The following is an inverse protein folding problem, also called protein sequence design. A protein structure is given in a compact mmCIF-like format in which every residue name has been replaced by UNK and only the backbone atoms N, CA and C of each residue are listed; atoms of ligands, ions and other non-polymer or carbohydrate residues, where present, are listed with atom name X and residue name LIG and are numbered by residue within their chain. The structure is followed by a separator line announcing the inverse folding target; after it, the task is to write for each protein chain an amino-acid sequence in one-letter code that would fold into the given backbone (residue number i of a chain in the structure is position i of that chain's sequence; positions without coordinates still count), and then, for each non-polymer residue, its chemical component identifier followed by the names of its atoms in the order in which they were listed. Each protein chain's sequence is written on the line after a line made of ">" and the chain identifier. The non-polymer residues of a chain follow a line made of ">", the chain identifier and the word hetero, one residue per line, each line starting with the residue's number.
data_IF_921840382856
#
_entry.id   IF_921840382856
#
_cell.length_a   1.000
_cell.length_b   1.000
_cell.length_c   1.000
_cell.angle_alpha   90.00
_cell.angle_beta   90.00
_cell.angle_gamma   90.00
#
_symmetry.space_group_name_H-M   'P 1'
#
loop_
_entity.id
_entity.type
_entity.pdbx_description
1 polymer ?
#
# COMPACT_ATOMS: atom_id res chain seq x y z
N UNK A 1 35.51 -0.38 52.97
CA UNK A 1 34.31 -0.56 52.38
C UNK A 1 34.25 1.09 51.08
N UNK A 2 34.58 0.90 50.40
CA UNK A 2 34.30 1.24 48.82
C UNK A 2 32.64 1.65 48.39
N UNK A 3 32.31 2.78 47.97
CA UNK A 3 31.16 3.16 47.93
C UNK A 3 30.89 2.47 46.01
N UNK A 4 29.66 1.59 46.07
CA UNK A 4 29.66 1.15 45.08
C UNK A 4 28.94 2.94 43.91
N UNK A 5 29.60 3.04 43.07
CA UNK A 5 29.28 4.20 41.91
C UNK A 5 28.48 3.43 40.96
N UNK A 6 26.83 3.02 41.07
CA UNK A 6 25.81 2.60 40.01
C UNK A 6 25.99 3.71 39.08
N UNK A 7 26.69 4.46 37.83
CA UNK A 7 26.10 4.83 37.27
C UNK A 7 25.35 4.38 36.20
N UNK A 8 23.79 4.90 36.81
CA UNK A 8 23.18 4.13 35.93
C UNK A 8 22.58 5.02 34.55
N UNK A 9 23.49 4.98 33.77
CA UNK A 9 23.65 5.48 32.09
C UNK A 9 22.39 4.78 31.35
N UNK A 10 21.21 5.25 31.55
CA UNK A 10 19.91 5.11 30.74
C UNK A 10 20.76 5.49 29.66
N UNK A 11 20.65 4.85 28.74
CA UNK A 11 21.00 4.29 27.06
C UNK A 11 19.19 4.28 27.08
N UNK A 12 18.50 5.19 26.69
CA UNK A 12 17.38 5.35 26.50
C UNK A 12 17.69 5.31 24.90
N UNK A 13 18.33 4.27 23.86
CA UNK A 13 17.70 3.63 22.87
C UNK A 13 16.50 4.57 22.03
N UNK A 14 16.63 5.63 22.40
CA UNK A 14 15.37 5.91 21.22
C UNK A 14 15.66 5.27 19.89
N UNK A 15 14.89 4.17 19.45
CA UNK A 15 15.05 3.29 18.10
C UNK A 15 13.40 3.59 17.98
N UNK A 16 14.29 5.12 17.13
CA UNK A 16 12.72 5.04 16.19
C UNK A 16 12.48 4.27 15.50
N UNK A 17 11.63 3.25 15.93
CA UNK A 17 11.46 2.55 14.65
C UNK A 17 10.02 3.36 13.94
N UNK A 18 10.53 3.66 12.90
CA UNK A 18 10.25 3.95 11.88
C UNK A 18 9.65 2.92 10.85
N UNK A 19 8.05 2.55 11.25
CA UNK A 19 7.71 1.67 10.30
C UNK A 19 7.05 1.81 9.22
N UNK A 20 7.79 1.63 7.93
CA UNK A 20 7.56 1.66 6.56
C UNK A 20 6.24 0.87 5.97
N UNK A 21 5.32 1.80 4.62
CA UNK A 21 4.59 1.01 4.19
C UNK A 21 5.56 -0.27 3.10
N UNK A 22 6.67 0.54 2.67
CA UNK A 22 7.84 -0.15 1.94
C UNK A 22 8.87 -0.09 2.62
N UNK A 23 10.07 -0.99 3.06
CA UNK A 23 11.15 -0.70 3.43
C UNK A 23 12.07 -0.50 2.24
N UNK A 24 13.42 -0.59 2.43
CA UNK A 24 14.42 0.10 0.96
C UNK A 24 14.26 -1.28 0.40
N UNK A 25 13.55 -1.21 -0.77
CA UNK A 25 13.50 -1.49 -1.84
C UNK A 25 14.25 -1.52 -3.44
N UNK A 26 14.48 -2.26 -4.19
CA UNK A 26 14.61 -2.03 -5.22
C UNK A 26 13.56 -1.37 -5.84
N UNK A 27 13.67 -0.53 -7.01
CA UNK A 27 12.53 0.12 -7.39
C UNK A 27 13.27 1.35 -8.82
N UNK A 28 12.55 1.65 -9.59
CA UNK A 28 12.45 2.57 -11.36
C UNK A 28 11.44 3.91 -10.31
N UNK A 29 11.98 4.68 -9.64
CA UNK A 29 11.58 6.03 -10.00
C UNK A 29 11.00 7.02 -10.54
N UNK A 30 9.95 6.84 -11.40
CA UNK A 30 9.45 7.95 -12.71
C UNK A 30 8.94 9.05 -11.86
N UNK A 31 10.05 10.66 -12.45
CA UNK A 31 9.79 11.92 -12.08
C UNK A 31 9.00 12.60 -12.82
N UNK A 32 7.61 13.70 -12.41
CA UNK A 32 7.16 14.46 -13.15
C UNK A 32 8.07 15.21 -14.38
N UNK A 33 8.94 15.13 -14.38
CA UNK A 33 10.15 15.85 -15.10
C UNK A 33 10.52 15.01 -16.27
N UNK A 34 10.31 13.92 -15.99
CA UNK A 34 10.79 12.72 -17.20
C UNK A 34 11.76 12.04 -16.85
N UNK A 35 12.57 12.33 -15.58
CA UNK A 35 13.59 11.55 -15.09
C UNK A 35 13.23 10.29 -14.80
N UNK A 36 14.20 9.32 -14.42
CA UNK A 36 14.22 7.85 -14.15
C UNK A 36 15.09 7.36 -13.37
N UNK A 37 15.00 7.33 -12.07
CA UNK A 37 16.11 6.88 -11.12
C UNK A 37 15.67 5.72 -10.85
N UNK A 38 16.86 4.69 -10.92
CA UNK A 38 17.11 3.53 -10.46
C UNK A 38 17.63 3.73 -9.04
N UNK A 39 17.15 2.65 -8.12
CA UNK A 39 18.22 2.47 -7.09
C UNK A 39 17.04 1.65 -6.20
N UNK A 40 17.38 2.04 -4.74
CA UNK A 40 16.51 1.58 -3.04
C UNK A 40 15.47 3.38 -3.14
N UNK A 41 14.09 2.15 -2.94
CA UNK A 41 13.32 3.38 -2.68
C UNK A 41 12.93 2.75 -0.83
N UNK A 42 12.34 3.74 -0.48
CA UNK A 42 11.38 3.86 1.44
C UNK A 42 10.42 4.09 1.32
N UNK A 43 9.17 3.93 1.05
CA UNK A 43 8.00 4.66 1.85
C UNK A 43 7.51 4.49 3.21
N UNK A 44 7.62 5.88 4.09
CA UNK A 44 7.18 5.72 5.51
C UNK A 44 5.87 5.72 5.80
N UNK A 45 5.46 4.69 6.54
CA UNK A 45 4.33 4.51 6.91
C UNK A 45 3.94 5.73 8.11
N UNK A 46 2.62 6.41 7.22
CA UNK A 46 1.98 7.12 8.08
C UNK A 46 1.25 6.56 9.34
N UNK A 47 1.17 7.12 10.39
CA UNK A 47 -0.09 6.68 11.93
C UNK A 47 -1.22 7.87 11.55
N UNK A 48 -1.99 7.17 11.87
CA UNK A 48 -3.69 7.55 12.24
C UNK A 48 -3.85 8.12 13.13
N UNK A 49 -3.50 9.30 13.60
CA UNK A 49 -3.84 10.20 14.00
C UNK A 49 -3.00 11.63 14.73
N UNK A 50 -1.59 11.33 14.45
CA UNK A 50 -0.62 12.15 14.43
C UNK A 50 -0.67 13.24 13.93
N UNK A 51 -0.35 14.82 13.57
CA UNK A 51 -0.18 15.68 12.81
C UNK A 51 0.81 15.10 11.59
N UNK A 52 0.32 14.31 10.64
CA UNK A 52 1.32 13.83 9.52
C UNK A 52 1.58 15.13 8.71
N UNK A 53 2.73 15.10 8.43
CA UNK A 53 3.46 15.88 7.34
C UNK A 53 3.25 15.22 5.78
N UNK A 54 3.62 15.95 4.56
CA UNK A 54 3.36 15.06 3.48
C UNK A 54 3.97 14.47 3.55
N UNK A 55 3.75 12.92 3.22
CA UNK A 55 4.25 11.72 2.76
C UNK A 55 5.57 12.10 1.92
N UNK A 56 6.38 11.90 2.39
CA UNK A 56 8.26 11.74 1.21
C UNK A 56 8.59 10.30 0.74
N UNK A 57 9.01 10.32 -0.34
CA UNK A 57 9.53 8.78 -0.65
C UNK A 57 11.38 9.47 -0.31
N UNK A 58 11.76 8.50 0.03
CA UNK A 58 13.12 8.25 0.36
C UNK A 58 13.77 7.18 -0.87
N UNK A 59 14.71 8.39 -1.39
CA UNK A 59 15.29 7.53 -2.41
C UNK A 59 17.07 7.22 -2.08
N UNK A 60 17.42 6.31 -2.74
CA UNK A 60 18.85 6.25 -2.46
C UNK A 60 19.69 5.46 -3.79
N UNK A 61 20.49 5.59 -4.38
CA UNK A 61 21.38 4.40 -5.27
C UNK A 61 21.42 3.16 -4.42
N UNK A 62 22.78 2.97 -3.85
CA UNK A 62 23.03 2.08 -3.13
C UNK A 62 22.52 2.64 -1.66
N UNK A 63 22.74 1.29 -0.55
CA UNK A 63 22.71 1.16 0.49
C UNK A 63 23.99 2.10 1.67
N UNK A 64 25.05 2.68 0.68
CA UNK A 64 25.92 3.77 1.04
C UNK A 64 25.33 4.93 0.71
N UNK A 65 25.04 5.33 -0.33
CA UNK A 65 24.69 6.75 -1.51
C UNK A 65 23.63 7.20 -0.17
N UNK A 66 24.13 8.78 -0.05
CA UNK A 66 22.95 9.75 0.48
C UNK A 66 21.25 9.66 0.26
N UNK A 67 21.15 9.86 0.97
CA UNK A 67 19.42 9.77 1.04
C UNK A 67 18.56 10.61 0.43
N UNK A 68 18.25 11.04 -0.80
CA UNK A 68 17.18 11.81 -1.48
C UNK A 68 16.06 11.77 -0.92
N UNK A 69 14.91 12.91 -0.98
CA UNK A 69 13.13 13.18 -0.25
C UNK A 69 13.16 13.53 -1.53
N UNK A 70 11.65 12.98 -1.74
CA UNK A 70 10.73 13.22 -3.25
C UNK A 70 9.33 13.63 -2.38
N UNK A 71 8.75 14.59 -2.98
CA UNK A 71 7.37 14.71 -2.48
C UNK A 71 6.47 13.92 -3.20
N UNK A 72 5.52 13.54 -3.11
CA UNK A 72 4.34 12.97 -4.48
C UNK A 72 4.31 13.71 -5.39
N UNK A 73 4.17 15.03 -5.45
CA UNK A 73 4.21 16.13 -5.94
C UNK A 73 5.25 16.34 -7.34
N UNK A 74 6.51 15.72 -7.16
CA UNK A 74 7.50 15.39 -7.55
C UNK A 74 7.43 13.94 -8.42
N UNK A 75 6.83 12.82 -8.20
CA UNK A 75 6.90 11.64 -8.64
C UNK A 75 5.39 11.59 -9.32
N UNK A 76 5.91 10.81 -10.43
CA UNK A 76 5.03 10.42 -11.48
C UNK A 76 4.68 8.83 -10.96
N UNK A 77 5.51 7.89 -10.89
CA UNK A 77 5.42 6.45 -10.48
C UNK A 77 6.23 5.81 -9.72
N UNK A 78 5.88 4.87 -8.65
CA UNK A 78 7.35 3.98 -8.77
C UNK A 78 7.00 2.40 -8.83
N UNK A 79 8.15 1.91 -9.47
CA UNK A 79 8.24 0.47 -9.79
C UNK A 79 8.61 0.02 -9.73
N UNK A 80 8.02 -0.88 -7.86
CA UNK A 80 9.26 -1.79 -6.82
C UNK A 80 9.09 -3.04 -8.25
N UNK A 81 10.73 -3.26 -7.65
CA UNK A 81 11.08 -4.90 -8.38
C UNK A 81 11.56 -5.64 -7.16
N UNK A 82 10.81 -6.74 -7.17
CA UNK A 82 10.46 -7.01 -5.39
C UNK A 82 11.27 -9.05 -5.83
N UNK A 83 11.80 -9.08 -5.39
CA UNK A 83 12.49 -10.78 -5.89
C UNK A 83 11.73 -11.58 -4.53
N UNK A 84 11.45 -12.43 -4.54
CA UNK A 84 11.31 -13.76 -3.58
C UNK A 84 11.58 -15.07 -4.24
N UNK A 85 11.65 -16.17 -3.32
CA UNK A 85 11.74 -17.09 -3.31
C UNK A 85 10.37 -18.32 -3.00
N UNK A 86 10.26 -19.13 -4.56
CA UNK A 86 9.22 -19.44 -4.17
C UNK A 86 9.64 -21.04 -4.61
N UNK A 87 8.56 -22.03 -4.03
CA UNK A 87 9.48 -23.60 -3.65
C UNK A 87 8.83 -24.50 -4.96
N UNK A 88 9.29 -24.50 -5.93
CA UNK A 88 9.01 -25.23 -7.27
C UNK A 88 9.32 -26.86 -7.01
N UNK A 89 8.44 -27.95 -6.88
CA UNK A 89 9.29 -29.55 -7.32
C UNK A 89 10.36 -29.42 -5.98
N UNK A 90 10.21 -28.92 -4.57
CA UNK A 90 11.38 -28.81 -3.62
C UNK A 90 12.48 -28.13 -4.36
N UNK A 91 12.47 -27.26 -5.03
CA UNK A 91 13.73 -26.71 -5.76
C UNK A 91 13.45 -25.00 -5.20
N UNK A 92 14.30 -24.28 -5.01
CA UNK A 92 14.19 -22.68 -4.63
C UNK A 92 14.56 -22.14 -5.82
N UNK A 93 13.57 -21.59 -6.51
CA UNK A 93 13.29 -20.61 -7.94
C UNK A 93 12.71 -18.68 -7.30
N UNK A 94 13.76 -18.26 -7.61
CA UNK A 94 13.64 -16.62 -7.56
C UNK A 94 12.60 -15.98 -8.38
N UNK A 95 11.55 -15.71 -8.30
CA UNK A 95 10.55 -15.20 -9.20
C UNK A 95 10.34 -13.47 -8.67
N UNK A 96 10.35 -12.78 -9.73
CA UNK A 96 10.07 -11.32 -9.38
C UNK A 96 8.68 -10.97 -9.80
N UNK A 97 8.43 -10.03 -8.90
CA UNK A 97 7.20 -9.77 -9.00
C UNK A 97 6.96 -8.00 -9.06
N UNK A 98 6.47 -6.91 -9.72
CA UNK A 98 6.30 -5.81 -10.14
C UNK A 98 5.02 -5.20 -9.28
N UNK A 99 5.38 -4.16 -8.77
CA UNK A 99 4.08 -3.63 -7.84
C UNK A 99 4.31 -1.94 -8.30
N UNK A 100 3.32 -1.23 -8.76
CA UNK A 100 3.58 0.21 -9.37
C UNK A 100 2.96 0.63 -8.32
N UNK A 101 3.53 1.93 -8.18
CA UNK A 101 2.77 3.23 -6.96
C UNK A 101 2.64 4.69 -7.45
N UNK A 102 1.36 4.94 -7.46
CA UNK A 102 1.16 5.94 -7.47
C UNK A 102 0.65 7.36 -6.61
N UNK A 103 0.92 8.75 -6.44
CA UNK A 103 0.75 9.33 -5.81
C UNK A 103 -0.93 9.57 -6.14
N UNK A 104 -1.77 9.77 -4.85
CA UNK A 104 -3.14 10.45 -5.21
C UNK A 104 -3.46 11.52 -3.67
N UNK A 105 -4.35 12.15 -4.00
CA UNK A 105 -4.92 12.86 -2.99
C UNK A 105 -5.50 12.23 -2.01
N UNK A 106 -5.34 12.35 -0.44
CA UNK A 106 -5.81 11.61 0.46
C UNK A 106 -7.35 12.44 1.17
N UNK A 107 -7.88 13.79 0.70
CA UNK A 107 -8.42 14.40 1.34
C UNK A 107 -9.09 14.98 -0.25
N UNK A 108 -10.72 15.51 0.54
CA UNK A 108 -11.24 16.35 -0.54
C UNK A 108 -10.60 18.01 -0.93
N UNK A 109 -9.94 18.23 -0.04
CA UNK A 109 -9.17 19.42 -0.53
C UNK A 109 -7.80 19.26 -1.14
N UNK A 110 -7.70 17.99 -1.88
CA UNK A 110 -6.34 17.67 -2.46
C UNK A 110 -5.37 18.90 -1.78
N UNK A 111 -5.06 18.65 -0.95
CA UNK A 111 -4.15 19.24 -0.12
C UNK A 111 -2.88 18.18 0.74
N UNK A 112 -3.41 17.16 0.15
CA UNK A 112 -2.72 15.62 1.23
C UNK A 112 -2.81 14.59 -0.21
N UNK A 113 -1.06 14.90 -0.64
CA UNK A 113 -0.71 13.60 -1.50
C UNK A 113 -0.43 12.75 -0.70
N UNK A 114 -0.32 11.23 -1.22
CA UNK A 114 0.25 9.87 -0.86
C UNK A 114 0.55 8.73 -1.35
N UNK A 115 1.20 8.30 -1.34
CA UNK A 115 1.40 6.70 -2.56
C UNK A 115 0.32 5.45 -2.40
N UNK A 116 0.30 4.55 -2.90
CA UNK A 116 -0.84 3.74 -3.11
C UNK A 116 -0.53 2.65 -4.54
N UNK A 117 -1.03 1.56 -4.20
CA UNK A 117 -0.27 0.80 -5.05
C UNK A 117 -1.35 0.21 -5.89
N UNK A 118 -1.17 0.52 -7.20
CA UNK A 118 -2.31 0.10 -7.94
C UNK A 118 -2.21 -1.41 -8.37
N UNK A 119 -3.69 -2.20 -7.69
CA UNK A 119 -3.82 -3.82 -7.60
C UNK A 119 -4.45 -3.93 -8.86
N UNK A 120 -5.15 -3.43 -9.51
CA UNK A 120 -5.93 -3.50 -10.73
C UNK A 120 -5.88 -2.13 -11.43
N UNK A 121 -5.58 -2.04 -12.79
CA UNK A 121 -5.08 -0.92 -14.06
C UNK A 121 -6.53 -0.96 -14.55
N UNK A 122 -6.99 0.28 -15.21
CA UNK A 122 -8.00 0.69 -16.10
C UNK A 122 -8.27 2.20 -15.69
N UNK A 123 -9.53 2.30 -16.50
CA UNK A 123 -10.22 3.76 -16.52
C UNK A 123 -11.11 3.93 -15.08
N UNK A 124 -11.23 2.95 -14.15
CA UNK A 124 -11.38 2.74 -12.66
C UNK A 124 -10.17 1.60 -12.42
N UNK A 125 -9.99 2.38 -11.53
CA UNK A 125 -8.15 1.82 -10.92
C UNK A 125 -9.02 1.14 -9.33
N UNK A 126 -8.46 0.00 -9.09
CA UNK A 126 -8.29 -0.77 -7.61
C UNK A 126 -6.79 0.10 -6.63
N UNK A 127 -6.75 0.37 -6.05
CA UNK A 127 -5.69 0.69 -5.74
C UNK A 127 -5.50 0.34 -3.69
N UNK A 128 -4.44 -0.47 -3.69
CA UNK A 128 -4.20 -0.58 -2.31
C UNK A 128 -3.21 0.35 -1.06
N UNK A 129 -3.40 0.48 0.04
CA UNK A 129 -3.03 1.24 1.16
C UNK A 129 -2.69 0.65 2.33
N UNK A 130 -1.50 0.16 2.79
CA UNK A 130 -1.62 -0.18 4.08
C UNK A 130 -1.15 1.12 5.38
N UNK A 131 -2.58 0.98 6.58
CA UNK A 131 -2.47 2.28 7.11
C UNK A 131 -2.22 2.27 8.55
N UNK A 132 -1.88 2.64 9.55
CA UNK A 132 -1.39 2.28 10.82
C UNK A 132 -2.90 2.38 11.55
N UNK A 133 -3.49 1.37 12.42
CA UNK A 133 -4.62 1.39 12.98
C UNK A 133 -4.52 1.05 14.21
N UNK A 134 -5.06 1.96 15.05
CA UNK A 134 -4.76 1.82 16.40
C UNK A 134 -6.37 0.72 17.43
N UNK A 135 -6.06 -0.34 16.59
CA UNK A 135 -6.97 -0.94 16.92
C UNK A 135 -6.49 -2.25 17.43
N UNK A 136 -6.80 -2.12 19.41
CA UNK A 136 -6.51 -2.60 20.45
C UNK A 136 -7.01 -4.09 20.45
N UNK A 137 -6.06 -5.21 19.18
CA UNK A 137 -6.57 -6.45 19.43
C UNK A 137 -5.06 -6.97 19.36
N UNK A 138 -4.19 -8.28 20.40
CA UNK A 138 -3.30 -8.97 20.32
C UNK A 138 -3.02 -9.41 18.76
N UNK A 139 -1.82 -8.67 18.39
CA UNK A 139 -1.40 -9.16 17.04
C UNK A 139 0.17 -9.24 17.57
N UNK A 140 0.54 -10.64 17.93
CA UNK A 140 1.89 -10.87 17.75
C UNK A 140 2.21 -10.80 16.56
N UNK A 141 4.13 -10.25 16.69
CA UNK A 141 4.86 -11.01 15.56
C UNK A 141 5.25 -10.08 14.33
N UNK A 142 5.78 -8.31 14.93
CA UNK A 142 5.69 -7.58 14.20
C UNK A 142 7.37 -7.29 13.17
N UNK A 143 7.12 -7.83 12.17
CA UNK A 143 7.98 -7.31 10.99
C UNK A 143 7.73 -6.85 9.81
N UNK A 144 7.53 -5.61 9.23
CA UNK A 144 7.59 -5.22 7.90
C UNK A 144 9.01 -4.93 7.45
N UNK A 145 9.31 -5.98 6.42
CA UNK A 145 10.37 -5.69 5.09
C UNK A 145 9.67 -6.80 4.25
N UNK A 146 11.18 -6.80 3.35
CA UNK A 146 10.86 -8.02 2.30
C UNK A 146 11.34 -8.98 2.26
N UNK A 147 11.20 -9.88 3.28
CA UNK A 147 10.74 -11.37 3.84
C UNK A 147 9.82 -11.20 5.05
N UNK A 148 9.33 -10.18 5.59
CA UNK A 148 8.35 -10.14 6.59
C UNK A 148 6.96 -10.17 6.06
N UNK A 149 6.30 -10.85 6.50
CA UNK A 149 4.99 -11.73 5.80
C UNK A 149 4.09 -10.30 5.98
N UNK A 150 2.93 -10.36 4.71
CA UNK A 150 2.05 -9.31 4.67
C UNK A 150 1.55 -8.94 6.34
N UNK A 151 1.09 -7.93 6.57
CA UNK A 151 0.22 -7.73 7.86
C UNK A 151 -1.18 -8.07 8.16
N UNK A 152 -1.50 -8.40 6.85
CA UNK A 152 -2.86 -8.67 6.68
C UNK A 152 -2.98 -9.74 5.49
N UNK A 153 -3.42 -10.78 6.04
CA UNK A 153 -3.04 -12.07 5.14
C UNK A 153 -4.99 -12.46 4.06
N UNK A 154 -4.69 -11.61 3.03
CA UNK A 154 -5.83 -11.33 2.25
C UNK A 154 -5.39 -11.04 1.13
N UNK A 155 -4.95 -12.46 0.03
CA UNK A 155 -4.47 -12.19 -1.30
C UNK A 155 -5.19 -11.08 -2.33
N UNK A 156 -6.78 -11.26 -2.06
CA UNK A 156 -7.22 -10.45 -3.08
C UNK A 156 -6.95 -8.64 -2.55
N UNK A 157 -6.29 -8.71 -1.53
CA UNK A 157 -5.89 -7.16 -1.02
C UNK A 157 -4.34 -6.65 -1.11
N UNK A 158 -4.03 -7.74 -1.30
CA UNK A 158 -2.01 -7.74 -1.88
C UNK A 158 -1.56 -7.56 -0.65
N UNK A 159 -2.44 -7.66 1.10
CA UNK A 159 -1.05 -7.12 1.80
C UNK A 159 -1.29 -6.00 2.32
N UNK A 160 -2.59 -4.94 1.94
CA UNK A 160 -3.01 -4.07 2.66
C UNK A 160 -4.06 -4.01 2.86
N UNK A 161 -4.45 -2.93 4.22
CA UNK A 161 -6.00 -3.38 4.88
C UNK A 161 -6.66 -2.00 4.34
N UNK A 162 -6.35 -1.99 3.72
CA UNK A 162 -6.93 -0.87 2.93
C UNK A 162 -7.23 -0.79 0.83
N UNK A 163 -8.35 -1.32 0.87
CA UNK A 163 -8.42 -0.82 -0.63
C UNK A 163 -9.44 0.09 -1.36
N UNK A 164 -9.36 1.13 -1.98
CA UNK A 164 -9.77 2.24 -2.42
C UNK A 164 -10.30 1.91 -4.09
N UNK A 165 -11.39 2.89 -4.70
CA UNK A 165 -11.58 2.74 -5.64
C UNK A 165 -11.06 4.53 -6.52
N UNK A 166 -10.62 4.33 -7.67
CA UNK A 166 -9.77 5.50 -8.34
C UNK A 166 -10.01 5.62 -9.70
N UNK A 167 -10.90 6.81 -9.78
CA UNK A 167 -11.54 7.36 -11.19
C UNK A 167 -10.04 8.56 -11.19
N UNK A 168 -9.59 8.68 -12.42
CA UNK A 168 -8.89 9.35 -12.67
C UNK A 168 -8.96 10.93 -12.26
N UNK A 169 -8.15 11.63 -12.03
CA UNK A 169 -8.43 12.87 -11.81
C UNK A 169 -9.17 13.25 -10.06
N UNK A 170 -9.96 12.35 -10.02
CA UNK A 170 -10.79 12.44 -8.65
C UNK A 170 -10.08 11.73 -6.87
N UNK A 171 -10.63 12.41 -6.30
CA UNK A 171 -9.89 11.36 -4.38
C UNK A 171 -10.37 9.80 -4.22
N UNK A 172 -9.65 9.15 -4.04
CA UNK A 172 -9.76 7.55 -4.03
C UNK A 172 -11.23 7.51 -3.38
N UNK A 173 -12.39 6.81 -3.66
CA UNK A 173 -13.17 6.28 -2.59
C UNK A 173 -12.75 5.26 -1.76
N UNK A 174 -12.80 4.94 -0.58
CA UNK A 174 -12.93 4.01 0.29
C UNK A 174 -13.34 2.90 0.48
N UNK A 175 -13.11 2.03 -0.28
CA UNK A 175 -14.19 0.78 -0.35
C UNK A 175 -14.35 0.20 0.68
N UNK A 176 -13.15 -0.42 0.83
CA UNK A 176 -13.16 -1.93 1.81
C UNK A 176 -12.03 -1.25 2.94
N UNK A 177 -12.28 -1.43 4.12
CA UNK A 177 -11.70 -1.31 5.60
C UNK A 177 -11.56 -2.74 6.41
N UNK A 178 -12.84 -3.44 6.46
CA UNK A 178 -13.22 -4.02 7.53
C UNK A 178 -13.95 -5.84 6.81
N UNK A 179 -13.81 -6.38 7.68
CA UNK A 179 -14.10 -8.04 7.48
C UNK A 179 -15.03 -8.49 6.48
N UNK A 180 -16.74 -7.63 6.90
CA UNK A 180 -17.67 -8.37 6.47
C UNK A 180 -18.59 -8.38 4.95
N UNK A 181 -18.84 -9.29 4.47
CA UNK A 181 -19.30 -9.58 2.89
C UNK A 181 -20.77 -8.30 3.29
N UNK A 182 -21.42 -8.55 3.76
CA UNK A 182 -22.35 -7.87 3.94
C UNK A 182 -22.62 -6.12 3.51
N UNK A 183 -21.44 -5.47 4.39
CA UNK A 183 -21.09 -3.88 3.98
C UNK A 183 -20.11 -3.97 2.64
N UNK A 184 -19.67 -5.11 1.78
CA UNK A 184 -19.25 -5.30 0.76
C UNK A 184 -20.11 -5.41 -0.48
N UNK A 185 -21.56 -6.24 -0.25
CA UNK A 185 -22.60 -6.22 -1.33
C UNK A 185 -23.18 -4.57 -1.09
N UNK A 186 -23.78 -4.21 -0.13
CA UNK A 186 -24.49 -3.28 -0.02
C UNK A 186 -23.24 -1.69 -0.78
N UNK A 187 -22.02 -1.57 -0.43
CA UNK A 187 -20.93 -1.04 -1.00
C UNK A 187 -21.05 -1.07 -2.66
N UNK A 188 -20.72 -2.47 -2.84
CA UNK A 188 -20.64 -2.48 -4.24
C UNK A 188 -22.05 -2.06 -5.13
N UNK A 189 -23.12 -2.56 -4.69
CA UNK A 189 -24.49 -2.58 -5.36
C UNK A 189 -24.40 -0.71 -5.61
N UNK A 190 -24.27 -0.46 -4.42
CA UNK A 190 -24.27 1.69 -4.64
C UNK A 190 -23.07 2.12 -5.41
N UNK A 191 -22.10 1.66 -5.80
CA UNK A 191 -20.94 2.19 -6.25
C UNK A 191 -21.14 1.79 -7.81
N UNK A 192 -21.69 0.46 -8.28
CA UNK A 192 -22.07 0.08 -9.32
C UNK A 192 -23.02 -0.06 -10.04
N UNK A 193 -24.06 1.31 -9.64
CA UNK A 193 -25.46 1.13 -10.43
C UNK A 193 -25.72 1.34 -11.47
N UNK A 194 -24.65 1.98 -11.92
CA UNK A 194 -24.01 2.27 -13.56
C UNK A 194 -24.18 1.24 -14.48
N UNK A 195 -23.81 0.10 -13.71
CA UNK A 195 -23.16 -1.28 -14.64
C UNK A 195 -24.08 -2.53 -14.25
N UNK A 196 -25.45 -2.28 -14.76
CA UNK A 196 -26.67 -3.53 -14.38
C UNK A 196 -26.26 -4.86 -14.55
N UNK A 197 -24.95 -5.27 -15.38
CA UNK A 197 -24.52 -6.56 -15.39
C UNK A 197 -23.90 -7.03 -14.12
N UNK A 198 -23.03 -6.10 -13.73
CA UNK A 198 -22.15 -5.95 -12.68
C UNK A 198 -23.10 -6.26 -11.53
N UNK A 199 -23.89 -5.13 -11.11
CA UNK A 199 -24.82 -5.78 -10.17
C UNK A 199 -25.69 -6.67 -9.85
N UNK A 200 -26.15 -7.37 -11.49
CA UNK A 200 -26.61 -8.95 -10.96
C UNK A 200 -25.94 -9.95 -10.35
N UNK A 201 -24.80 -9.90 -10.94
CA UNK A 201 -23.54 -10.45 -10.36
C UNK A 201 -23.23 -10.43 -8.92
N UNK A 202 -23.10 -9.53 -8.40
CA UNK A 202 -22.93 -8.65 -7.05
C UNK A 202 -24.18 -9.32 -6.23
N UNK A 203 -25.31 -9.58 -6.49
CA UNK A 203 -26.54 -9.45 -5.96
C UNK A 203 -26.96 -11.44 -5.70
N UNK A 204 -26.37 -11.97 -7.00
CA UNK A 204 -26.18 -13.57 -6.92
C UNK A 204 -25.04 -14.07 -6.39
N UNK A 205 -24.95 -12.99 -5.39
CA UNK A 205 -23.25 -13.67 -4.92
C UNK A 205 -22.07 -14.03 -5.85
N UNK A 206 -22.55 -14.49 -7.01
CA UNK A 206 -21.53 -14.87 -7.96
C UNK A 206 -20.16 -13.99 -8.01
N UNK A 207 -20.12 -12.49 -7.37
CA UNK A 207 -18.94 -11.95 -6.59
C UNK A 207 -19.22 -11.82 -5.52
N UNK A 208 -17.98 -12.13 -4.55
CA UNK A 208 -17.94 -11.43 -2.81
C UNK A 208 -16.93 -10.50 -3.03
N UNK A 209 -16.57 -10.60 -1.37
CA UNK A 209 -15.47 -9.37 -1.49
C UNK A 209 -14.38 -9.86 -1.53
N UNK A 210 -13.81 -11.41 -2.21
CA UNK A 210 -12.48 -11.78 -2.32
C UNK A 210 -12.02 -11.81 -3.93
N UNK A 211 -13.53 -11.03 -4.53
CA UNK A 211 -13.06 -11.09 -5.81
C UNK A 211 -13.27 -9.59 -6.25
N UNK A 212 -12.76 -8.70 -5.03
CA UNK A 212 -12.97 -6.82 -5.51
C UNK A 212 -11.84 -6.65 -6.81
N UNK A 213 -11.03 -7.86 -7.01
CA UNK A 213 -10.01 -7.22 -8.08
C UNK A 213 -10.45 -7.89 -9.47
N UNK A 214 -11.95 -8.71 -9.22
CA UNK A 214 -12.27 -9.49 -10.89
C UNK A 214 -13.54 -8.63 -11.04
N UNK A 215 -14.39 -7.55 -9.68
CA UNK A 215 -15.27 -6.72 -9.75
C UNK A 215 -15.08 -5.93 -10.89
N UNK A 216 -13.89 -5.47 -9.96
CA UNK A 216 -13.10 -4.02 -10.98
C UNK A 216 -12.22 -4.50 -12.47
N UNK A 217 -12.08 -5.51 -12.41
CA UNK A 217 -11.69 -6.09 -14.10
C UNK A 217 -13.05 -5.71 -14.74
N UNK A 218 -13.99 -6.44 -14.50
CA UNK A 218 -15.17 -6.58 -14.84
C UNK A 218 -15.66 -5.54 -15.45
N UNK A 219 -16.04 -4.40 -14.55
CA UNK A 219 -16.49 -3.36 -14.69
C UNK A 219 -15.57 -2.61 -15.69
N UNK A 220 -14.43 -2.44 -15.38
CA UNK A 220 -13.41 -1.62 -16.75
C UNK A 220 -13.40 -2.63 -17.92
N UNK A 221 -13.93 -3.84 -18.26
CA UNK A 221 -13.77 -4.54 -19.43
C UNK A 221 -15.86 -3.91 -19.84
N UNK A 222 -16.25 -4.11 -19.43
CA UNK A 222 -18.22 -4.39 -19.69
C UNK A 222 -18.84 -2.93 -19.80
N UNK A 223 -18.24 -1.95 -18.27
CA UNK A 223 -19.12 -1.03 -18.42
C UNK A 223 -18.20 0.62 -18.11
N UNK A 224 -17.23 0.28 -18.54
CA UNK A 224 -16.33 1.42 -17.96
C UNK A 224 -15.78 2.55 -19.24
N UNK A 225 -17.12 3.59 -19.57
CA UNK A 225 -17.35 4.50 -21.25
C UNK A 225 -16.00 5.37 -20.62
#
# INVERSE_FOLDING_TARGET
>A
MKKVSITFLLITFCLNFSFAQYDWTNAKLYLKNREVLSGEVKIPVMGAGMNLGKETLKYRIDKKDKVSDFKPEEVDSILFIIEYNKKVDNKKVIETRLQTFVPVFLNKKKSRLGFVEILVDGKLRLVGKTVIDNFGGNSSNITIGVNGGHIYQNDYMRGHNQVMLLKEGEKPEVFYRDTSSKFFRKRAMKYFKDCISLEIKIENKFFKKEDIQDVVRFYNLNCAK
#
